data_IF_571629062538
#
_entry.id   IF_571629062538
#
_cell.length_a   1.000
_cell.length_b   1.000
_cell.length_c   1.000
_cell.angle_alpha   90.00
_cell.angle_beta   90.00
_cell.angle_gamma   90.00
#
_symmetry.space_group_name_H-M   'P 1'
#
loop_
_entity.id
_entity.type
_entity.pdbx_description
1 polymer ?
#
# COMPACT_ATOMS: atom_id res chain seq x y z
N UNK A 1 -15.48 23.29 39.73
CA UNK A 1 -14.93 22.48 40.16
C UNK A 1 -14.35 22.19 38.96
N UNK A 2 -15.10 23.00 37.16
CA UNK A 2 -15.55 22.37 36.19
C UNK A 2 -14.54 22.68 35.15
N UNK A 3 -13.62 24.01 35.64
CA UNK A 3 -12.63 24.55 34.28
C UNK A 3 -11.33 23.89 34.33
N UNK A 4 -10.66 23.07 35.42
CA UNK A 4 -9.94 22.11 35.63
C UNK A 4 -10.02 20.55 35.03
N UNK A 5 -11.29 19.92 35.28
CA UNK A 5 -11.36 19.15 34.27
C UNK A 5 -11.87 19.00 32.61
N UNK A 6 -11.70 20.39 32.15
CA UNK A 6 -11.76 20.68 31.12
C UNK A 6 -10.00 20.44 30.33
N UNK A 7 -9.62 20.97 30.81
CA UNK A 7 -8.25 21.69 30.27
C UNK A 7 -7.67 20.16 29.86
N UNK A 8 -7.70 19.21 30.95
CA UNK A 8 -6.55 18.04 31.39
C UNK A 8 -7.48 16.91 30.09
N UNK A 9 -8.96 16.84 29.94
CA UNK A 9 -9.55 16.41 28.63
C UNK A 9 -9.13 16.65 27.36
N UNK A 10 -8.46 18.04 27.37
CA UNK A 10 -7.83 18.29 26.04
C UNK A 10 -6.63 18.03 25.71
N UNK A 11 -5.92 18.23 27.24
CA UNK A 11 -4.20 17.64 26.95
C UNK A 11 -4.10 16.21 27.08
N UNK A 12 -5.06 15.31 27.77
CA UNK A 12 -5.08 13.76 27.33
C UNK A 12 -5.71 13.67 25.83
N UNK A 13 -6.69 14.02 25.32
CA UNK A 13 -7.01 13.53 23.77
C UNK A 13 -5.70 14.08 22.94
N UNK A 14 -5.23 15.22 23.26
CA UNK A 14 -3.88 15.56 21.93
C UNK A 14 -3.37 14.77 21.99
N UNK A 15 -2.71 13.98 23.28
CA UNK A 15 -1.34 13.15 23.79
C UNK A 15 -1.76 12.09 22.98
N UNK A 16 -2.96 11.76 23.41
CA UNK A 16 -3.22 10.52 22.36
C UNK A 16 -2.94 10.54 20.58
N UNK A 17 -4.11 11.60 20.45
CA UNK A 17 -4.08 11.50 18.93
C UNK A 17 -2.56 12.19 18.26
N UNK A 18 -1.53 12.45 19.20
CA UNK A 18 -0.31 13.02 18.65
C UNK A 18 0.70 11.33 18.79
N UNK A 19 0.33 10.45 19.40
CA UNK A 19 0.71 9.21 20.08
C UNK A 19 -0.04 8.16 19.24
N UNK A 20 -0.92 8.25 18.19
CA UNK A 20 -1.61 7.71 17.31
C UNK A 20 -1.08 8.21 15.86
N UNK A 21 -0.80 9.47 15.62
CA UNK A 21 -0.53 9.71 14.67
C UNK A 21 1.15 9.44 14.43
N UNK A 22 1.84 9.30 15.68
CA UNK A 22 3.30 8.96 15.62
C UNK A 22 3.48 7.59 15.42
N UNK A 23 2.60 6.90 15.93
CA UNK A 23 2.38 5.23 15.16
C UNK A 23 2.15 5.15 14.18
N UNK A 24 0.92 5.66 13.33
CA UNK A 24 0.84 5.02 11.96
C UNK A 24 2.10 6.10 11.41
N UNK A 25 2.65 7.08 11.67
CA UNK A 25 3.91 7.34 10.83
C UNK A 25 5.00 6.55 10.81
N UNK A 26 5.43 6.12 11.64
CA UNK A 26 6.45 4.82 12.15
C UNK A 26 5.80 3.61 11.19
N UNK A 27 5.03 3.01 11.39
CA UNK A 27 4.38 1.90 10.69
C UNK A 27 4.31 2.45 9.16
N UNK A 28 3.99 4.07 8.67
CA UNK A 28 3.84 3.79 7.36
C UNK A 28 5.63 3.90 6.53
N UNK A 29 6.79 4.86 7.53
CA UNK A 29 7.78 4.60 7.60
C UNK A 29 8.57 3.21 7.19
N UNK A 30 8.26 1.87 8.03
CA UNK A 30 8.79 0.54 7.76
C UNK A 30 8.21 -0.12 6.48
N UNK A 31 6.97 0.47 5.74
CA UNK A 31 7.17 -0.27 4.10
C UNK A 31 7.81 0.59 3.29
N UNK A 32 9.05 -0.63 2.90
CA UNK A 32 9.70 -0.22 1.46
C UNK A 32 9.11 -0.21 0.81
N UNK A 33 9.42 1.26 -0.19
CA UNK A 33 8.72 1.38 -1.04
C UNK A 33 8.48 0.20 -2.74
N UNK A 34 7.23 0.09 -2.70
CA UNK A 34 7.24 -0.69 -4.24
C UNK A 34 8.34 -0.30 -5.25
N UNK A 35 8.82 -1.18 -5.96
CA UNK A 35 9.59 -0.48 -7.13
C UNK A 35 8.39 -0.13 -7.89
N UNK A 36 8.36 1.17 -8.58
CA UNK A 36 7.25 1.06 -9.85
C UNK A 36 7.75 0.60 -11.26
N UNK A 37 8.96 0.40 -11.80
CA UNK A 37 9.12 -0.27 -12.79
C UNK A 37 8.72 -2.24 -12.58
N UNK A 38 9.31 -2.55 -11.37
CA UNK A 38 8.77 -4.08 -10.94
C UNK A 38 7.13 -4.39 -10.46
N UNK A 39 6.68 -3.42 -10.27
CA UNK A 39 4.83 -3.44 -10.40
C UNK A 39 4.47 -3.13 -11.57
N UNK A 40 4.77 -2.58 -12.39
CA UNK A 40 3.99 -2.62 -14.18
C UNK A 40 4.75 -3.75 -14.79
N UNK A 41 5.75 -4.65 -14.23
CA UNK A 41 6.08 -6.23 -14.77
C UNK A 41 5.51 -7.39 -14.13
N UNK A 42 4.78 -6.70 -12.79
CA UNK A 42 4.29 -8.15 -12.19
C UNK A 42 3.38 -8.72 -13.07
N UNK A 43 2.38 -8.15 -13.77
CA UNK A 43 1.14 -8.88 -14.40
C UNK A 43 1.17 -9.53 -15.58
N UNK A 44 2.61 -9.16 -16.38
CA UNK A 44 3.30 -10.05 -17.48
C UNK A 44 3.70 -11.67 -17.07
N UNK A 45 4.50 -11.13 -15.63
CA UNK A 45 5.19 -12.25 -15.06
C UNK A 45 3.46 -13.32 -15.15
N UNK A 46 2.70 -12.93 -14.04
CA UNK A 46 1.71 -14.21 -13.72
C UNK A 46 1.07 -14.63 -15.34
N UNK A 47 0.87 -13.50 -16.15
CA UNK A 47 0.22 -14.36 -17.31
C UNK A 47 1.58 -15.09 -17.87
N UNK A 48 2.60 -15.31 -17.75
CA UNK A 48 3.69 -16.27 -18.50
C UNK A 48 3.66 -17.78 -17.46
N UNK A 49 3.49 -17.49 -15.88
CA UNK A 49 3.39 -18.09 -14.80
C UNK A 49 2.23 -18.93 -15.35
N UNK A 50 0.75 -18.81 -15.79
CA UNK A 50 -0.29 -18.85 -15.80
C UNK A 50 -0.36 -19.86 -17.09
N UNK A 51 -0.15 -19.46 -18.04
CA UNK A 51 0.36 -20.32 -19.50
C UNK A 51 1.30 -21.80 -19.31
N UNK A 52 2.57 -21.61 -18.47
CA UNK A 52 3.36 -22.82 -17.96
C UNK A 52 2.51 -23.74 -16.61
N UNK A 53 1.59 -22.98 -15.98
CA UNK A 53 0.84 -24.02 -15.26
C UNK A 53 -0.57 -24.65 -15.83
N UNK A 54 -1.24 -23.88 -16.83
CA UNK A 54 -1.99 -24.21 -18.08
C UNK A 54 -1.79 -25.58 -19.10
N UNK A 55 -0.71 -25.61 -19.27
CA UNK A 55 0.15 -26.30 -19.91
C UNK A 55 0.76 -27.73 -18.94
N UNK A 56 0.47 -27.87 -17.96
CA UNK A 56 0.81 -28.84 -17.05
C UNK A 56 1.94 -29.06 -15.96
N UNK A 57 2.72 -27.62 -16.33
CA UNK A 57 3.81 -27.46 -15.39
C UNK A 57 3.59 -27.17 -13.79
N UNK A 58 4.45 -27.99 -12.88
CA UNK A 58 4.06 -27.78 -11.54
C UNK A 58 4.79 -26.27 -10.94
N UNK A 59 4.32 -25.80 -10.26
CA UNK A 59 4.31 -24.67 -9.58
C UNK A 59 6.10 -24.23 -9.13
N UNK A 60 6.91 -25.14 -8.79
CA UNK A 60 8.06 -25.18 -8.95
C UNK A 60 9.00 -25.29 -10.14
N UNK A 61 8.73 -25.95 -10.66
CA UNK A 61 8.95 -25.81 -12.69
C UNK A 61 8.50 -25.43 -13.78
N UNK A 62 7.24 -24.37 -13.35
CA UNK A 62 6.73 -23.32 -13.83
C UNK A 62 7.68 -22.23 -13.57
N UNK A 63 7.74 -22.27 -12.40
CA UNK A 63 8.95 -21.18 -11.43
C UNK A 63 10.74 -21.02 -11.99
N UNK A 64 10.51 -22.33 -12.14
CA UNK A 64 12.20 -22.71 -12.54
C UNK A 64 12.89 -22.58 -13.99
N UNK A 65 11.63 -21.80 -15.28
CA UNK A 65 11.06 -21.55 -16.55
C UNK A 65 11.55 -20.13 -16.69
N UNK A 66 10.36 -19.43 -15.54
CA UNK A 66 9.86 -18.37 -16.04
C UNK A 66 10.90 -17.08 -16.37
N UNK A 67 12.58 -17.85 -16.16
CA UNK A 67 13.59 -16.40 -16.40
C UNK A 67 13.19 -16.20 -17.69
N UNK A 68 12.96 -17.14 -18.79
CA UNK A 68 13.20 -17.39 -19.97
C UNK A 68 12.04 -16.24 -20.75
N UNK A 69 11.08 -16.21 -20.36
CA UNK A 69 10.61 -15.02 -20.82
C UNK A 69 9.77 -13.76 -19.96
N UNK A 70 10.96 -13.83 -18.60
CA UNK A 70 10.06 -12.45 -18.37
C UNK A 70 11.27 -11.24 -18.61
N UNK A 71 10.42 -9.97 -18.18
CA UNK A 71 10.78 -8.62 -18.46
C UNK A 71 12.54 -8.43 -17.55
N UNK A 72 13.73 -7.48 -18.23
CA UNK A 72 14.66 -7.41 -17.72
C UNK A 72 14.70 -6.76 -16.70
N UNK A 73 13.84 -6.11 -15.84
CA UNK A 73 14.12 -6.09 -14.65
C UNK A 73 14.00 -7.32 -13.66
N UNK A 74 12.70 -8.08 -14.40
CA UNK A 74 12.60 -8.86 -13.04
C UNK A 74 13.92 -10.25 -13.32
N UNK A 75 14.33 -10.52 -14.46
CA UNK A 75 14.99 -11.46 -15.31
C UNK A 75 16.53 -11.98 -14.14
N UNK A 76 17.28 -11.10 -13.62
CA UNK A 76 18.38 -11.07 -12.67
C UNK A 76 17.65 -12.28 -11.44
N UNK A 77 16.53 -11.58 -10.90
CA UNK A 77 15.98 -11.83 -9.48
C UNK A 77 15.70 -13.84 -9.50
N UNK A 78 14.75 -13.59 -10.72
CA UNK A 78 14.40 -14.51 -11.72
C UNK A 78 15.23 -16.23 -11.85
N UNK A 79 16.14 -15.79 -12.59
CA UNK A 79 17.50 -16.47 -13.11
C UNK A 79 18.24 -17.04 -11.10
N UNK A 80 17.96 -16.21 -10.45
CA UNK A 80 18.93 -16.53 -9.07
C UNK A 80 17.84 -17.29 -8.57
N UNK A 81 16.16 -17.28 -8.58
CA UNK A 81 15.54 -18.26 -8.23
C UNK A 81 15.66 -19.65 -9.06
N UNK A 82 15.84 -19.82 -10.10
CA UNK A 82 16.04 -20.38 -11.25
C UNK A 82 17.45 -21.31 -10.62
N UNK A 83 18.48 -20.48 -10.15
CA UNK A 83 19.69 -21.38 -9.85
C UNK A 83 19.52 -21.77 -8.47
N UNK A 84 18.26 -21.39 -7.91
CA UNK A 84 19.01 -21.97 -6.15
C UNK A 84 17.51 -23.15 -6.20
N UNK A 85 16.69 -23.25 -7.26
CA UNK A 85 15.96 -24.40 -7.25
C UNK A 85 16.49 -25.58 -8.03
N UNK A 86 17.22 -25.29 -8.84
CA UNK A 86 18.31 -26.17 -9.16
C UNK A 86 18.94 -27.02 -8.77
N UNK A 87 20.04 -26.04 -7.15
CA UNK A 87 20.63 -26.55 -6.77
C UNK A 87 19.96 -27.14 -5.50
N UNK A 88 18.72 -27.55 -6.18
CA UNK A 88 17.78 -28.37 -4.78
C UNK A 88 17.54 -27.46 -3.80
N UNK A 89 17.69 -26.45 -3.53
CA UNK A 89 17.36 -25.63 -2.37
C UNK A 89 15.38 -25.52 -2.47
N UNK A 90 14.82 -25.82 -0.69
CA UNK A 90 13.17 -25.99 -1.20
C UNK A 90 12.67 -24.54 -1.42
N UNK A 91 11.82 -24.54 -2.57
CA UNK A 91 11.20 -24.24 -3.31
C UNK A 91 10.17 -22.89 -2.24
N UNK A 92 10.10 -23.08 -0.77
CA UNK A 92 9.51 -22.49 -0.17
C UNK A 92 10.00 -21.20 0.30
N UNK A 93 11.57 -21.84 0.82
CA UNK A 93 13.10 -20.77 0.66
C UNK A 93 13.32 -20.02 -0.08
N UNK A 94 13.06 -20.36 -1.58
CA UNK A 94 13.41 -19.96 -2.87
C UNK A 94 12.18 -18.43 -2.95
N UNK A 95 11.00 -18.72 -3.03
CA UNK A 95 9.93 -18.09 -2.58
C UNK A 95 9.92 -16.95 -1.60
N UNK A 96 10.71 -17.06 -0.67
CA UNK A 96 11.16 -16.47 0.70
C UNK A 96 11.96 -15.42 0.07
N UNK A 97 12.99 -16.12 -0.60
CA UNK A 97 14.44 -15.07 -0.79
C UNK A 97 13.59 -13.74 -1.89
N UNK A 98 13.06 -14.34 -2.68
CA UNK A 98 12.28 -14.06 -4.01
C UNK A 98 11.11 -12.20 -3.58
N UNK A 99 10.61 -13.06 -2.47
CA UNK A 99 10.08 -12.03 -1.82
C UNK A 99 11.11 -10.31 -1.16
N UNK A 100 11.77 -11.27 -0.89
CA UNK A 100 12.71 -10.30 0.10
C UNK A 100 13.30 -9.12 -1.23
N UNK A 101 13.83 -9.96 -1.76
CA UNK A 101 14.30 -9.20 -3.52
C UNK A 101 13.67 -8.20 -4.02
N UNK A 102 12.85 -8.73 -4.76
CA UNK A 102 11.24 -7.88 -5.47
C UNK A 102 10.35 -7.18 -4.76
N UNK A 103 10.47 -7.35 -3.44
CA UNK A 103 9.30 -6.23 -2.51
C UNK A 103 7.74 -6.64 -2.43
N UNK A 104 7.24 -6.20 -2.06
CA UNK A 104 5.98 -6.44 -1.67
C UNK A 104 4.47 -6.63 -2.95
N UNK A 105 4.88 -5.96 -4.31
CA UNK A 105 3.88 -6.78 -5.35
C UNK A 105 4.50 -8.00 -5.83
N UNK A 106 5.34 -8.91 -5.82
CA UNK A 106 5.34 -10.19 -5.56
C UNK A 106 4.90 -11.41 -4.66
N UNK A 107 4.67 -10.29 -3.57
CA UNK A 107 4.23 -11.59 -2.09
C UNK A 107 2.57 -12.47 -2.91
N UNK A 108 1.82 -11.52 -3.27
CA UNK A 108 0.55 -12.29 -3.27
C UNK A 108 0.92 -13.97 -4.27
N UNK A 109 1.86 -13.74 -5.65
CA UNK A 109 2.45 -15.11 -6.08
C UNK A 109 2.97 -15.67 -6.03
N UNK A 110 4.36 -15.50 -4.72
CA UNK A 110 4.94 -16.25 -4.10
C UNK A 110 4.26 -17.11 -3.17
N UNK A 111 2.76 -16.43 -2.37
CA UNK A 111 2.29 -17.03 -0.98
C UNK A 111 0.87 -17.99 -1.69
N UNK A 112 0.90 -17.72 -3.00
CA UNK A 112 -0.09 -18.66 -4.03
C UNK A 112 0.65 -20.36 -4.89
N UNK A 113 1.86 -19.82 -4.99
CA UNK A 113 2.62 -20.69 -5.87
C UNK A 113 3.12 -21.53 -4.45
N UNK A 114 3.64 -21.45 -2.68
CA UNK A 114 3.96 -22.13 -1.99
C UNK A 114 2.88 -22.90 -1.83
N UNK A 115 1.65 -22.73 -1.59
CA UNK A 115 0.41 -22.89 -1.44
C UNK A 115 0.37 -24.32 -2.09
N UNK A 116 0.27 -23.84 -3.28
CA UNK A 116 0.32 -24.49 -4.89
C UNK A 116 1.07 -25.85 -4.58
N UNK A 117 2.65 -25.77 -4.85
CA UNK A 117 3.41 -26.59 -4.78
C UNK A 117 3.21 -27.33 -3.23
N UNK A 118 2.76 -26.98 -2.51
CA UNK A 118 2.41 -27.73 -0.90
C UNK A 118 0.99 -28.84 -1.54
N UNK A 119 0.29 -28.35 -1.49
CA UNK A 119 -1.01 -29.15 -1.81
C UNK A 119 -1.19 -29.77 -2.71
N UNK A 120 -0.76 -29.77 -4.36
CA UNK A 120 -0.70 -30.38 -5.48
C UNK A 120 -2.20 -30.10 -6.03
N UNK A 121 -2.62 -29.47 -5.75
CA UNK A 121 -3.89 -29.10 -6.31
C UNK A 121 -4.28 -27.69 -7.39
N UNK A 122 -5.21 -27.91 -8.77
CA UNK A 122 -5.10 -27.08 -9.39
C UNK A 122 -5.39 -25.58 -9.21
N UNK A 123 -4.03 -25.02 -8.91
CA UNK A 123 -4.26 -23.29 -8.92
C UNK A 123 -4.44 -22.10 -9.87
N UNK A 124 -5.18 -22.92 -11.10
CA UNK A 124 -5.59 -22.24 -12.24
C UNK A 124 -6.14 -21.44 -11.98
N UNK A 125 -7.53 -21.55 -10.98
CA UNK A 125 -8.78 -20.52 -10.62
C UNK A 125 -8.29 -19.24 -9.91
N UNK A 126 -7.00 -19.84 -8.82
CA UNK A 126 -6.71 -18.29 -7.66
C UNK A 126 -5.91 -17.78 -8.66
N UNK A 127 -4.88 -18.38 -9.57
CA UNK A 127 -3.80 -18.02 -10.38
C UNK A 127 -4.36 -17.08 -11.71
N UNK A 128 -5.50 -17.07 -11.90
CA UNK A 128 -6.48 -16.67 -12.77
C UNK A 128 -7.15 -15.25 -12.58
N UNK A 129 -7.60 -15.62 -11.25
CA UNK A 129 -8.54 -14.47 -10.02
C UNK A 129 -7.19 -13.20 -9.64
N UNK A 130 -5.90 -13.29 -9.97
CA UNK A 130 -5.04 -12.99 -9.43
C UNK A 130 -3.85 -11.98 -10.39
N UNK A 131 -4.44 -12.61 -11.63
CA UNK A 131 -3.97 -11.86 -13.01
C UNK A 131 -4.79 -10.70 -13.68
N UNK A 132 -6.18 -11.31 -13.31
CA UNK A 132 -7.33 -10.51 -13.43
C UNK A 132 -7.60 -9.00 -12.41
N UNK A 133 -6.75 -9.48 -11.27
CA UNK A 133 -6.22 -8.16 -10.45
C UNK A 133 -4.99 -7.46 -10.66
N UNK A 134 -4.07 -8.09 -10.82
CA UNK A 134 -2.85 -7.47 -11.40
C UNK A 134 -2.99 -6.50 -12.65
N UNK A 135 -4.19 -6.98 -13.61
CA UNK A 135 -4.17 -6.01 -14.64
C UNK A 135 -5.29 -4.92 -14.36
N UNK A 136 -6.15 -5.46 -13.63
CA UNK A 136 -7.20 -4.45 -13.21
C UNK A 136 -6.26 -3.43 -12.24
N UNK A 137 -5.06 -4.00 -11.36
CA UNK A 137 -4.62 -2.26 -10.92
C UNK A 137 -3.27 -1.85 -11.91
N UNK A 138 -2.97 -2.50 -13.24
CA UNK A 138 -2.19 -1.52 -13.95
C UNK A 138 -2.87 -0.70 -14.53
N UNK A 139 -4.37 -1.19 -14.89
CA UNK A 139 -5.04 -0.04 -15.18
C UNK A 139 -5.61 0.97 -14.18
N UNK A 140 -5.81 0.93 -13.13
CA UNK A 140 -6.10 1.48 -12.18
C UNK A 140 -5.09 2.56 -11.97
N UNK A 141 -3.64 2.15 -11.43
CA UNK A 141 -2.19 3.17 -11.56
C UNK A 141 -2.53 3.81 -12.82
N UNK A 142 -2.61 3.86 -14.29
CA UNK A 142 -3.13 4.39 -15.31
C UNK A 142 -4.38 5.94 -14.97
N UNK A 143 -5.27 5.21 -14.41
CA UNK A 143 -6.24 6.07 -13.85
C UNK A 143 -5.95 6.57 -12.57
N UNK A 144 -5.23 6.59 -11.25
CA UNK A 144 -4.86 7.14 -10.43
C UNK A 144 -3.84 8.27 -11.03
N UNK A 145 -3.34 8.40 -11.61
CA UNK A 145 -2.37 9.21 -12.04
C UNK A 145 -3.73 10.37 -12.44
N UNK A 146 -4.71 10.43 -12.70
CA UNK A 146 -5.60 10.94 -13.27
C UNK A 146 -6.60 11.09 -12.10
N UNK A 147 -6.45 10.30 -10.81
CA UNK A 147 -7.46 10.59 -9.52
C UNK A 147 -6.58 10.78 -7.94
N UNK A 148 -4.95 10.92 -8.23
CA UNK A 148 -4.69 11.65 -7.34
C UNK A 148 -4.44 13.72 -7.02
N UNK A 149 -5.34 13.64 -8.02
CA UNK A 149 -5.13 15.09 -8.17
C UNK A 149 -6.27 15.30 -7.12
N UNK A 150 -7.83 15.07 -7.02
CA UNK A 150 -8.49 15.66 -5.79
C UNK A 150 -7.77 15.26 -4.70
N UNK A 151 -6.77 14.12 -4.34
CA UNK A 151 -6.49 14.11 -2.74
C UNK A 151 -5.73 14.74 -2.34
N UNK A 152 -4.71 15.03 -3.41
CA UNK A 152 -3.90 16.26 -2.99
C UNK A 152 -4.03 17.47 -2.94
N UNK A 153 -5.58 17.60 -3.34
CA UNK A 153 -6.05 19.49 -3.53
C UNK A 153 -6.83 18.98 -2.43
N UNK A 154 -7.33 18.08 -1.96
CA UNK A 154 -8.29 18.58 -0.92
C UNK A 154 -7.77 18.73 0.70
N UNK A 155 -6.53 18.25 0.80
CA UNK A 155 -5.35 18.22 1.89
C UNK A 155 -5.39 19.72 1.93
N UNK A 156 -4.55 20.62 1.04
CA UNK A 156 -4.02 22.43 1.47
C UNK A 156 -5.57 22.69 1.24
N UNK A 157 -6.79 22.45 0.72
CA UNK A 157 -8.04 23.24 0.39
C UNK A 157 -8.90 22.61 2.39
N UNK A 158 -9.05 21.73 2.68
CA UNK A 158 -9.49 21.55 4.18
C UNK A 158 -8.11 22.36 5.31
N UNK A 159 -6.89 22.60 4.76
CA UNK A 159 -6.32 23.28 6.03
C UNK A 159 -5.90 24.88 5.81
N UNK A 160 -7.06 25.37 4.85
CA UNK A 160 -7.19 26.45 4.50
C UNK A 160 -9.06 26.97 5.41
N UNK A 161 -9.51 26.11 4.93
CA UNK A 161 -10.84 26.15 5.03
C UNK A 161 -11.24 26.19 6.56
N UNK A 162 -10.49 25.76 7.57
CA UNK A 162 -10.31 25.18 8.97
C UNK A 162 -10.53 26.87 9.41
N UNK A 163 -8.85 27.28 9.45
CA UNK A 163 -8.57 28.89 9.51
C UNK A 163 -9.80 29.95 9.71
N UNK A 164 -10.27 29.91 8.55
CA UNK A 164 -11.25 31.01 7.65
C UNK A 164 -12.75 30.62 8.83
N UNK A 165 -13.45 29.40 8.77
CA UNK A 165 -14.15 29.01 10.00
C UNK A 165 -14.02 29.61 11.37
N UNK A 166 -12.77 29.58 12.03
CA UNK A 166 -12.32 29.73 12.69
C UNK A 166 -12.26 31.34 13.18
N UNK A 167 -11.86 32.15 12.19
CA UNK A 167 -11.98 33.57 12.03
C UNK A 167 -13.64 33.83 12.00
N UNK A 168 -14.14 33.10 11.47
CA UNK A 168 -15.51 33.53 11.07
C UNK A 168 -16.62 33.55 12.35
N UNK A 169 -16.14 32.57 13.00
CA UNK A 169 -16.88 32.17 14.19
C UNK A 169 -16.51 32.99 15.15
N UNK A 170 -15.29 33.52 15.32
CA UNK A 170 -14.54 34.28 16.18
C UNK A 170 -15.62 35.56 16.18
N UNK A 171 -15.42 36.50 14.77
CA UNK A 171 -15.86 37.37 14.55
C UNK A 171 -17.20 38.37 15.37
N UNK A 172 -18.17 37.50 15.31
CA UNK A 172 -19.61 37.97 15.90
C UNK A 172 -19.28 37.96 17.99
N UNK A 173 -18.13 36.94 18.84
CA UNK A 173 -18.05 37.17 19.55
C UNK A 173 -17.27 38.53 20.09
N UNK A 174 -16.34 38.46 19.33
CA UNK A 174 -15.25 40.09 19.61
C UNK A 174 -16.43 41.14 19.33
N UNK A 175 -17.23 41.25 18.34
CA UNK A 175 -18.43 42.51 17.79
C UNK A 175 -19.03 42.57 19.32
N UNK A 176 -19.69 41.49 19.83
CA UNK A 176 -20.90 41.60 20.75
C UNK A 176 -20.06 41.89 22.17
N UNK A 177 -18.64 41.75 22.36
CA UNK A 177 -17.78 42.22 23.89
C UNK A 177 -17.80 43.19 23.62
N UNK A 178 -17.20 43.75 22.50
CA UNK A 178 -16.87 45.44 22.44
C UNK A 178 -17.78 45.92 22.36
N UNK A 179 -19.14 45.52 21.96
CA UNK A 179 -20.36 45.97 22.25
C UNK A 179 -21.35 46.35 23.80
N UNK A 180 -21.07 45.78 24.65
CA UNK A 180 -21.22 44.91 25.59
C UNK A 180 -20.23 46.07 26.62
N UNK A 181 -19.23 45.91 26.22
CA UNK A 181 -18.24 46.93 26.90
C UNK A 181 -18.04 48.05 27.07
N UNK A 182 -18.74 48.60 26.15
CA UNK A 182 -18.87 50.18 25.41
C UNK A 182 -20.03 50.43 25.71
N UNK A 183 -21.25 49.78 26.25
CA UNK A 183 -22.64 50.20 27.34
C UNK A 183 -22.15 50.09 28.44
N UNK A 184 -21.09 49.48 29.67
CA UNK A 184 -20.69 49.54 30.84
C UNK A 184 -20.00 50.85 31.32
N UNK A 185 -19.71 51.68 29.69
CA UNK A 185 -18.49 52.80 30.43
C UNK A 185 -18.97 54.06 30.26
N UNK A 186 -20.34 54.16 29.50
CA UNK A 186 -20.86 55.08 29.52
C UNK A 186 -22.14 55.18 29.77
#
# INVERSE_FOLDING_TARGET
>A
MDANNRLTNTTMISLIALAVIAGIFYWYRKQKPDDPQIKQDVPELIDTLLVLIRAGHGPAAAMSQIHNWAPEVLKPNLYRAHTELVAGQRFAEVMKNLRTNLGPSIYPICDILVSADRDGLPITSVLDQLSFHAHQERRRLREVEAKELPVRLLFPLVCCILPSFILLAMVPLLINSLTIVSGQIL
#
